data_IF_340425783618
#
_entry.id   IF_340425783618
#
_cell.length_a   1.000
_cell.length_b   1.000
_cell.length_c   1.000
_cell.angle_alpha   90.00
_cell.angle_beta   90.00
_cell.angle_gamma   90.00
#
_symmetry.space_group_name_H-M   'P 1'
#
loop_
_entity.id
_entity.type
_entity.pdbx_description
1 polymer ?
#
# COMPACT_ATOMS: atom_id res chain seq x y z
N UNK A 1 15.36 -29.10 -2.33
CA UNK A 1 13.43 -29.22 -2.32
C UNK A 1 13.38 -27.27 -1.76
N UNK A 2 13.56 -27.36 0.16
CA UNK A 2 12.94 -26.37 0.93
C UNK A 2 13.84 -25.07 0.22
N UNK A 3 15.27 -25.24 -0.21
CA UNK A 3 15.73 -23.84 -0.53
C UNK A 3 15.48 -23.11 -1.88
N UNK A 4 14.72 -24.03 -2.81
CA UNK A 4 14.30 -23.48 -4.14
C UNK A 4 13.13 -22.76 -3.47
N UNK A 5 12.14 -23.04 -2.71
CA UNK A 5 10.88 -22.52 -2.07
C UNK A 5 11.12 -20.78 -1.43
N UNK A 6 12.09 -21.45 -0.71
CA UNK A 6 12.54 -19.70 0.34
C UNK A 6 13.03 -18.67 -0.63
N UNK A 7 14.10 -19.36 -2.04
CA UNK A 7 14.65 -18.22 -2.79
C UNK A 7 13.26 -17.90 -3.81
N UNK A 8 12.24 -18.76 -4.54
CA UNK A 8 11.10 -18.19 -4.72
C UNK A 8 10.54 -17.45 -3.56
N UNK A 9 10.23 -18.00 -2.70
CA UNK A 9 9.38 -16.71 -2.10
C UNK A 9 10.40 -15.18 -1.39
N UNK A 10 11.64 -15.33 -1.72
CA UNK A 10 12.62 -14.30 -1.80
C UNK A 10 11.87 -13.47 -2.86
N UNK A 11 12.02 -14.35 -4.46
CA UNK A 11 11.84 -13.48 -5.66
C UNK A 11 10.55 -12.72 -5.53
N UNK A 12 9.61 -13.30 -5.18
CA UNK A 12 7.77 -12.87 -5.12
C UNK A 12 8.17 -11.43 -4.10
N UNK A 13 8.86 -11.55 -2.97
CA UNK A 13 8.02 -10.42 -2.43
C UNK A 13 9.11 -9.24 -2.83
N UNK A 14 9.97 -9.63 -3.31
CA UNK A 14 11.14 -8.49 -3.90
C UNK A 14 10.66 -8.10 -5.20
N UNK A 15 9.91 -8.95 -6.10
CA UNK A 15 9.11 -8.58 -7.21
C UNK A 15 7.75 -7.44 -6.69
N UNK A 16 7.03 -8.17 -5.88
CA UNK A 16 6.21 -7.50 -5.25
C UNK A 16 6.50 -5.63 -4.73
N UNK A 17 7.44 -5.85 -3.91
CA UNK A 17 8.33 -4.49 -3.28
C UNK A 17 8.13 -3.59 -5.13
N UNK A 18 9.13 -4.54 -5.91
CA UNK A 18 9.58 -3.57 -7.19
C UNK A 18 8.21 -2.99 -7.55
N UNK A 19 7.39 -3.89 -8.10
CA UNK A 19 6.38 -4.02 -8.72
C UNK A 19 5.29 -2.13 -8.12
N UNK A 20 5.27 -2.67 -6.70
CA UNK A 20 4.88 -1.60 -5.80
C UNK A 20 5.43 0.01 -6.25
N UNK A 21 6.64 -0.01 -5.41
CA UNK A 21 7.15 1.22 -6.01
C UNK A 21 7.34 1.94 -7.17
N UNK A 22 7.08 0.61 -8.47
CA UNK A 22 6.82 1.91 -9.64
C UNK A 22 5.55 2.46 -9.54
N UNK A 23 4.78 1.71 -9.11
CA UNK A 23 3.13 2.01 -9.01
C UNK A 23 3.36 3.49 -8.44
N UNK A 24 3.76 3.37 -7.22
CA UNK A 24 3.23 4.21 -6.53
C UNK A 24 4.71 5.70 -7.23
N UNK A 25 5.26 5.54 -7.72
CA UNK A 25 6.55 6.43 -8.76
C UNK A 25 5.13 6.80 -9.86
N UNK A 26 5.12 6.21 -10.39
CA UNK A 26 3.98 6.39 -11.58
C UNK A 26 2.78 7.61 -10.96
N UNK A 27 1.85 6.93 -10.36
CA UNK A 27 0.91 7.17 -9.72
C UNK A 27 1.15 8.56 -9.01
N UNK A 28 2.18 8.54 -8.45
CA UNK A 28 2.24 10.00 -7.33
C UNK A 28 3.07 11.41 -8.31
N UNK A 29 4.00 10.66 -9.03
CA UNK A 29 4.32 12.08 -9.71
C UNK A 29 3.80 12.55 -11.13
N UNK A 30 2.79 11.71 -11.67
CA UNK A 30 1.85 11.55 -12.73
C UNK A 30 0.67 12.60 -12.23
N UNK A 31 0.65 13.04 -11.24
CA UNK A 31 -0.32 14.20 -10.36
C UNK A 31 0.07 14.72 -10.00
N UNK A 32 1.50 15.16 -9.58
CA UNK A 32 1.93 16.41 -9.13
C UNK A 32 1.56 17.84 -9.90
N UNK A 33 1.18 18.88 -8.64
CA UNK A 33 0.97 19.94 -9.39
C UNK A 33 -0.25 20.08 -10.01
N UNK A 34 -1.03 19.19 -9.95
CA UNK A 34 -2.52 18.99 -10.61
C UNK A 34 -3.10 20.41 -9.53
N UNK A 35 -4.33 21.06 -10.23
CA UNK A 35 -5.40 22.06 -9.79
C UNK A 35 -6.08 22.00 -9.62
N UNK A 36 -7.64 22.27 -8.50
CA UNK A 36 -8.68 21.77 -8.75
C UNK A 36 -9.13 22.30 -10.08
N UNK A 37 -8.94 22.96 -11.20
CA UNK A 37 -9.18 23.52 -12.15
C UNK A 37 -9.00 22.12 -13.25
N UNK A 38 -8.23 21.34 -12.80
CA UNK A 38 -7.56 20.13 -14.26
C UNK A 38 -8.26 19.12 -13.41
N UNK A 39 -8.58 18.28 -14.93
CA UNK A 39 -9.32 17.26 -15.18
C UNK A 39 -8.62 16.08 -14.78
N UNK A 40 -7.59 15.96 -14.13
CA UNK A 40 -6.83 15.03 -13.48
C UNK A 40 -6.69 15.24 -11.77
N UNK A 41 -7.62 16.45 -11.89
CA UNK A 41 -7.36 16.90 -9.78
C UNK A 41 -8.58 15.38 -9.17
N UNK A 42 -9.55 14.66 -10.26
CA UNK A 42 -10.24 13.93 -9.23
C UNK A 42 -9.20 12.76 -8.86
N UNK A 43 -8.49 12.11 -10.11
CA UNK A 43 -7.51 11.48 -9.35
C UNK A 43 -6.63 11.65 -8.51
N UNK A 44 -6.21 12.83 -7.89
CA UNK A 44 -5.63 13.26 -6.82
C UNK A 44 -6.18 13.14 -5.82
N UNK A 45 -7.01 13.37 -5.67
CA UNK A 45 -8.07 13.13 -4.44
C UNK A 45 -8.25 11.20 -4.07
N UNK A 46 -8.84 10.86 -5.10
CA UNK A 46 -9.04 9.07 -5.14
C UNK A 46 -7.52 8.50 -4.57
N UNK A 47 -6.24 9.09 -5.29
CA UNK A 47 -5.38 8.21 -4.69
C UNK A 47 -4.54 8.70 -3.39
N UNK A 48 -5.26 9.92 -2.85
CA UNK A 48 -4.95 10.58 -0.99
C UNK A 48 -5.95 9.33 -0.37
N UNK A 49 -7.02 9.82 -1.10
CA UNK A 49 -8.06 8.49 -0.04
C UNK A 49 -7.63 6.96 -0.31
N UNK A 50 -7.39 6.33 -1.37
CA UNK A 50 -6.93 5.21 -1.10
C UNK A 50 -5.33 4.73 -0.82
N UNK A 51 -4.45 5.34 -0.35
CA UNK A 51 -3.37 5.30 -0.19
C UNK A 51 -3.51 5.74 1.67
N UNK A 52 -4.26 6.65 2.32
CA UNK A 52 -5.13 6.57 3.27
C UNK A 52 -5.97 5.49 4.09
N UNK A 53 -6.81 4.79 3.51
CA UNK A 53 -7.69 3.77 3.45
C UNK A 53 -6.61 2.44 3.48
N UNK A 54 -5.57 2.51 2.43
CA UNK A 54 -4.60 1.10 2.88
C UNK A 54 -4.53 1.27 4.19
N UNK A 55 -3.40 2.25 4.30
CA UNK A 55 -2.20 2.54 5.85
C UNK A 55 -3.50 2.56 7.06
N UNK A 56 -4.43 3.29 6.73
CA UNK A 56 -5.07 2.96 8.11
C UNK A 56 -6.09 1.65 8.10
N UNK A 57 -6.50 1.12 8.01
CA UNK A 57 -7.08 -0.18 7.86
C UNK A 57 -6.01 -1.36 7.79
N UNK A 58 -4.61 -0.96 7.82
CA UNK A 58 -3.65 -1.94 7.97
C UNK A 58 -3.30 -1.77 9.51
N UNK A 59 -3.16 -0.31 9.45
CA UNK A 59 -2.78 0.37 10.86
C UNK A 59 -3.50 -0.60 11.97
N UNK A 60 -5.21 -0.22 12.01
CA UNK A 60 -6.24 -0.65 12.46
C UNK A 60 -6.10 -2.05 12.70
N UNK A 61 -5.79 -2.87 11.90
CA UNK A 61 -5.87 -4.19 12.01
C UNK A 61 -5.08 -5.12 12.91
N UNK A 62 -4.08 -4.30 13.55
CA UNK A 62 -3.00 -4.59 14.42
C UNK A 62 -3.88 -4.46 15.81
N UNK A 63 -4.22 -2.99 15.94
CA UNK A 63 -4.88 -2.09 17.55
C UNK A 63 -6.17 -3.76 17.45
N UNK A 64 -6.76 -3.97 16.78
CA UNK A 64 -7.93 -4.58 17.08
C UNK A 64 -7.49 -6.32 16.83
N UNK A 65 -6.00 -6.75 17.15
CA UNK A 65 -5.64 -8.09 16.90
C UNK A 65 -6.75 -9.13 18.46
N UNK A 66 -7.17 -8.09 19.30
CA UNK A 66 -8.05 -8.92 20.40
C UNK A 66 -9.63 -8.89 19.65
N UNK A 67 -9.77 -8.69 18.11
CA UNK A 67 -11.32 -8.90 18.28
C UNK A 67 -10.59 -9.48 16.35
N UNK A 68 -10.52 -10.98 16.35
CA UNK A 68 -10.28 -11.59 15.00
C UNK A 68 -11.63 -11.29 13.73
N UNK A 69 -12.27 -11.27 14.33
CA UNK A 69 -13.35 -10.73 12.92
C UNK A 69 -13.01 -9.33 12.72
N UNK A 70 -12.72 -8.08 13.78
CA UNK A 70 -12.28 -6.69 13.10
C UNK A 70 -10.84 -6.75 12.72
N UNK A 71 -9.77 -7.14 12.97
CA UNK A 71 -8.99 -7.63 12.34
C UNK A 71 -8.62 -8.27 10.78
N UNK A 72 -9.57 -9.40 10.95
CA UNK A 72 -10.01 -9.86 9.49
C UNK A 72 -10.40 -8.85 8.47
N UNK A 73 -11.40 -8.03 8.88
CA UNK A 73 -12.29 -7.42 7.98
C UNK A 73 -11.09 -6.37 7.46
N UNK A 74 -10.43 -5.44 8.71
CA UNK A 74 -9.22 -4.14 8.47
C UNK A 74 -8.31 -4.92 7.62
N UNK A 75 -7.87 -6.40 7.63
CA UNK A 75 -6.57 -6.52 7.04
C UNK A 75 -7.53 -6.68 5.12
N UNK A 76 -8.53 -7.47 5.32
CA UNK A 76 -9.18 -7.58 3.92
C UNK A 76 -9.63 -5.72 3.23
N UNK A 77 -9.69 -5.50 3.70
CA UNK A 77 -9.87 -3.55 3.38
C UNK A 77 -8.56 -3.04 2.79
N UNK A 78 -7.55 -3.40 3.42
CA UNK A 78 -6.00 -3.06 3.19
C UNK A 78 -5.91 -3.47 1.81
N UNK A 79 -5.77 -4.99 2.18
CA UNK A 79 -5.74 -5.54 0.77
C UNK A 79 -6.40 -5.42 -0.44
N UNK A 80 -7.58 -4.97 -0.13
CA UNK A 80 -8.69 -4.32 -1.42
C UNK A 80 -8.12 -3.44 -1.66
N UNK A 81 -8.08 -2.53 -1.23
CA UNK A 81 -7.63 -1.03 -1.40
C UNK A 81 -6.19 -1.49 -2.12
N UNK A 82 -5.27 -2.04 -1.53
CA UNK A 82 -3.81 -2.14 -2.34
C UNK A 82 -4.09 -2.72 -3.45
N UNK A 83 -4.91 -3.58 -3.90
CA UNK A 83 -5.78 -4.31 -5.29
C UNK A 83 -6.08 -3.26 -5.81
N UNK A 84 -7.13 -1.81 -5.54
CA UNK A 84 -7.49 -1.18 -5.89
C UNK A 84 -6.51 0.13 -6.94
N UNK A 85 -5.40 0.15 -6.21
CA UNK A 85 -4.20 0.86 -6.46
C UNK A 85 -3.43 0.64 -7.65
N UNK A 86 -3.08 -0.87 -7.72
CA UNK A 86 -2.31 -1.72 -8.42
C UNK A 86 -3.61 -1.82 -9.76
N UNK A 87 -4.34 -2.44 -9.30
CA UNK A 87 -5.44 -2.34 -10.44
C UNK A 87 -5.60 -1.41 -11.44
N UNK A 88 -5.63 -0.28 -10.33
CA UNK A 88 -5.73 1.28 -11.24
C UNK A 88 -4.61 2.02 -12.38
N UNK A 89 -3.53 1.58 -11.86
CA UNK A 89 -2.38 1.84 -12.02
C UNK A 89 -1.73 1.07 -13.63
N UNK A 90 -1.80 -0.42 -13.48
CA UNK A 90 -1.60 -1.36 -14.60
C UNK A 90 -2.89 -1.40 -15.45
N UNK A 91 -3.91 -0.99 -14.63
CA UNK A 91 -5.34 -0.77 -16.07
C UNK A 91 -4.97 -0.10 -16.96
N UNK A 92 -4.74 1.47 -15.65
CA UNK A 92 -4.29 2.75 -16.87
C UNK A 92 -3.11 2.91 -17.97
N UNK A 93 -2.14 2.25 -17.70
CA UNK A 93 -1.14 2.13 -18.35
C UNK A 93 -0.97 1.03 -19.56
N UNK A 94 -2.06 0.15 -19.25
CA UNK A 94 -1.98 -0.43 -20.56
C UNK A 94 -2.81 -0.24 -21.63
N UNK A 95 -3.81 0.65 -21.06
CA UNK A 95 -4.78 1.79 -22.19
C UNK A 95 -4.37 2.71 -22.78
N UNK A 96 -2.81 3.40 -22.67
CA UNK A 96 -2.91 4.69 -23.08
C UNK A 96 -3.52 6.06 -22.23
N UNK A 97 -3.24 7.34 -22.44
CA UNK A 97 -3.36 8.15 -21.74
C UNK A 97 -4.94 8.74 -22.20
N UNK A 98 -5.58 7.77 -22.75
CA UNK A 98 -6.83 8.67 -23.44
C UNK A 98 -7.91 8.15 -23.11
N UNK A 99 -8.19 6.67 -22.76
CA UNK A 99 -9.38 6.42 -21.59
C UNK A 99 -9.34 5.71 -20.70
N UNK A 100 -10.40 6.08 -19.89
CA UNK A 100 -10.22 6.16 -18.22
C UNK A 100 -10.83 4.60 -17.58
N UNK A 101 -11.79 3.83 -18.60
CA UNK A 101 -12.37 2.75 -18.58
C UNK A 101 -11.61 1.55 -18.06
N UNK A 102 -10.48 0.93 -18.50
CA UNK A 102 -9.44 0.42 -18.90
C UNK A 102 -8.93 0.45 -16.73
N UNK A 103 -8.71 1.52 -16.51
CA UNK A 103 -8.41 2.15 -14.84
C UNK A 103 -8.57 1.65 -14.21
N UNK A 104 -10.66 2.11 -14.58
CA UNK A 104 -11.61 1.59 -13.36
C UNK A 104 -11.85 -0.10 -13.53
N UNK A 105 -11.83 -0.35 -14.88
CA UNK A 105 -11.85 -2.03 -14.87
C UNK A 105 -10.88 -2.60 -14.25
N UNK A 106 -9.81 -2.55 -14.48
CA UNK A 106 -8.65 -2.52 -13.50
C UNK A 106 -8.20 -2.72 -11.81
N UNK A 107 -9.22 -1.80 -11.41
CA UNK A 107 -9.33 -1.35 -9.99
C UNK A 107 -9.98 -2.22 -9.31
N UNK A 108 -11.23 -2.14 -10.36
CA UNK A 108 -12.62 -3.19 -9.90
C UNK A 108 -11.90 -4.91 -9.39
N UNK A 109 -11.17 -5.20 -10.91
CA UNK A 109 -10.83 -6.58 -10.70
C UNK A 109 -9.56 -7.13 -10.34
N UNK A 110 -8.62 -5.71 -9.45
CA UNK A 110 -8.05 -5.67 -8.21
C UNK A 110 -8.10 -5.99 -7.28
N UNK A 111 -9.08 -5.34 -7.08
CA UNK A 111 -9.89 -4.84 -5.37
C UNK A 111 -10.66 -6.80 -4.99
N UNK A 112 -11.45 -6.97 -6.18
CA UNK A 112 -11.95 -8.01 -5.75
C UNK A 112 -11.21 -8.97 -5.88
N UNK A 113 -9.99 -9.20 -6.63
CA UNK A 113 -9.06 -10.68 -6.46
C UNK A 113 -8.38 -10.80 -5.07
N UNK A 114 -7.81 -9.14 -4.44
CA UNK A 114 -6.94 -9.07 -3.32
C UNK A 114 -8.12 -9.39 -2.12
N UNK A 115 -9.27 -9.01 -2.25
CA UNK A 115 -10.39 -9.14 -1.38
C UNK A 115 -10.59 -10.50 -0.90
N UNK A 116 -10.49 -10.83 -2.28
CA UNK A 116 -11.20 -12.89 -2.01
C UNK A 116 -9.72 -13.41 -1.83
N UNK A 117 -8.46 -13.48 -2.06
CA UNK A 117 -7.05 -13.81 -1.77
C UNK A 117 -7.26 -13.40 -0.44
N UNK A 118 -6.93 -12.06 0.30
CA UNK A 118 -6.65 -11.97 1.50
C UNK A 118 -7.65 -12.65 2.29
N UNK A 119 -9.22 -12.97 2.01
CA UNK A 119 -9.98 -13.19 3.41
C UNK A 119 -10.16 -15.01 3.01
N UNK A 120 -9.92 -15.59 1.73
CA UNK A 120 -9.45 -16.73 1.78
C UNK A 120 -8.03 -17.67 1.88
N UNK A 121 -6.92 -16.94 1.41
CA UNK A 121 -5.85 -17.36 1.27
C UNK A 121 -4.93 -16.54 2.52
N UNK A 122 -4.63 -17.37 3.75
CA UNK A 122 -4.03 -16.87 4.99
C UNK A 122 -2.79 -17.28 5.27
N UNK A 123 -1.62 -17.24 4.27
CA UNK A 123 -0.36 -17.53 4.05
C UNK A 123 0.01 -16.41 4.50
N UNK A 124 1.32 -17.15 5.35
CA UNK A 124 2.14 -15.05 5.62
C UNK A 124 3.25 -14.92 4.31
N UNK A 125 2.83 -15.36 3.43
CA UNK A 125 2.94 -14.76 2.05
C UNK A 125 2.10 -13.60 1.55
N UNK A 126 1.03 -13.71 1.70
CA UNK A 126 0.12 -12.71 1.76
C UNK A 126 0.06 -11.69 2.49
N UNK A 127 0.41 -12.57 3.71
CA UNK A 127 0.51 -10.97 4.80
C UNK A 127 1.67 -9.76 4.24
N UNK A 128 2.87 -10.87 3.98
CA UNK A 128 4.13 -9.58 3.64
C UNK A 128 3.53 -9.17 2.58
N UNK A 129 3.14 -9.34 1.88
CA UNK A 129 2.55 -8.79 0.36
C UNK A 129 1.92 -8.10 0.94
N UNK A 130 0.74 -7.96 1.46
CA UNK A 130 -0.34 -6.44 1.86
C UNK A 130 0.68 -5.52 2.45
N UNK A 131 1.15 -6.34 3.57
CA UNK A 131 2.47 -5.17 4.93
C UNK A 131 3.40 -3.98 3.19
N UNK A 132 3.99 -5.00 2.65
CA UNK A 132 4.69 -4.15 1.68
C UNK A 132 4.03 -2.95 0.85
N UNK A 133 2.69 -4.05 0.20
CA UNK A 133 2.00 -2.78 -0.20
C UNK A 133 1.37 -1.74 0.19
N UNK A 134 1.30 -1.62 1.37
CA UNK A 134 0.52 -0.77 2.50
C UNK A 134 1.83 0.25 2.86
N UNK A 135 2.52 -0.21 3.27
CA UNK A 135 4.27 0.51 3.22
C UNK A 135 4.55 1.52 1.92
N UNK A 136 4.59 1.22 0.98
CA UNK A 136 4.76 1.79 -0.30
C UNK A 136 3.38 2.85 -0.62
N UNK A 137 1.95 2.34 -0.46
CA UNK A 137 1.25 3.10 -0.20
C UNK A 137 1.02 3.96 0.54
N UNK A 138 2.00 4.04 1.76
CA UNK A 138 2.25 5.09 2.85
C UNK A 138 3.04 6.12 2.79
N UNK A 139 4.27 5.67 2.45
CA UNK A 139 5.46 5.96 1.27
C UNK A 139 4.71 7.43 0.39
N UNK A 140 3.54 6.47 -0.56
CA UNK A 140 3.12 7.54 -1.75
C UNK A 140 2.28 8.82 -0.79
N UNK A 141 1.66 8.14 0.37
CA UNK A 141 1.01 9.25 0.54
C UNK A 141 1.76 10.00 1.67
N UNK A 142 3.05 10.39 2.08
CA UNK A 142 3.81 10.62 2.85
C UNK A 142 4.46 11.73 1.88
N UNK A 143 4.67 11.34 0.26
CA UNK A 143 5.15 11.96 -0.75
C UNK A 143 4.01 13.05 -1.21
N UNK A 144 2.99 12.93 -1.37
CA UNK A 144 1.95 13.65 -1.86
C UNK A 144 1.72 14.68 -0.99
N UNK A 145 1.70 14.35 0.40
CA UNK A 145 1.69 15.28 2.06
C UNK A 145 2.35 16.23 1.86
N UNK A 146 3.92 16.13 1.85
CA UNK A 146 5.02 16.57 1.55
C UNK A 146 5.04 17.70 0.19
N UNK A 147 4.53 17.51 -0.91
CA UNK A 147 4.77 18.13 -2.13
C UNK A 147 3.29 18.88 -1.80
N UNK A 148 2.15 18.55 -1.13
CA UNK A 148 0.83 19.28 -0.81
C UNK A 148 1.85 20.72 0.26
N UNK A 149 2.41 20.36 1.08
CA UNK A 149 3.02 21.02 2.46
C UNK A 149 3.67 22.52 1.57
N UNK A 150 4.75 22.12 0.89
CA UNK A 150 5.75 22.73 0.37
C UNK A 150 4.80 23.45 -1.30
N UNK A 151 4.17 23.02 -1.85
CA UNK A 151 3.20 24.28 -2.36
C UNK A 151 2.64 24.98 -1.36
N UNK A 152 1.66 24.82 -0.72
CA UNK A 152 0.95 25.88 0.18
C UNK A 152 2.03 27.00 0.82
N UNK A 153 3.06 26.48 1.56
CA UNK A 153 3.73 26.96 2.41
C UNK A 153 4.42 28.07 1.19
N UNK A 154 4.91 27.75 0.24
CA UNK A 154 5.26 28.81 -1.01
C UNK A 154 4.63 29.78 -1.40
N UNK A 155 3.45 29.44 -1.59
CA UNK A 155 2.22 30.62 -1.15
C UNK A 155 1.39 31.34 -0.80
N UNK A 156 2.39 31.46 0.64
CA UNK A 156 2.01 32.18 1.92
C UNK A 156 1.09 31.70 2.29
N UNK A 157 -0.03 30.68 2.36
CA UNK A 157 -0.71 29.95 3.00
C UNK A 157 -0.33 28.56 4.16
N UNK A 158 0.18 29.86 4.78
CA UNK A 158 0.73 29.14 6.12
C UNK A 158 -0.64 27.65 7.42
N UNK A 159 -1.59 27.87 7.10
CA UNK A 159 -2.29 27.23 7.71
C UNK A 159 -2.77 26.03 6.93
N UNK A 160 -3.22 26.04 5.77
CA UNK A 160 -2.94 24.82 4.82
C UNK A 160 -1.84 24.53 4.48
N UNK A 161 -0.60 24.94 4.37
CA UNK A 161 0.70 24.53 4.39
C UNK A 161 1.03 23.33 5.68
N UNK A 162 0.39 24.28 6.76
CA UNK A 162 0.70 23.56 8.06
C UNK A 162 0.00 22.29 8.44
N UNK A 163 -1.48 22.68 7.93
CA UNK A 163 -2.44 21.14 8.06
C UNK A 163 -1.86 20.05 7.44
N UNK A 164 -1.05 20.20 6.06
CA UNK A 164 -1.12 19.19 5.58
C UNK A 164 0.45 18.32 6.08
N UNK A 165 1.37 19.62 6.45
CA UNK A 165 2.78 19.29 7.58
C UNK A 165 2.77 17.88 8.08
N UNK A 166 1.38 18.40 9.45
CA UNK A 166 0.77 17.49 10.60
C UNK A 166 0.35 15.98 10.04
N UNK A 167 -0.37 16.71 8.85
CA UNK A 167 -0.84 14.93 8.55
C UNK A 167 0.39 14.15 7.40
N UNK A 168 1.21 14.41 6.90
CA UNK A 168 2.65 14.12 6.95
C UNK A 168 3.16 13.42 7.80
N UNK A 169 3.57 14.01 9.14
CA UNK A 169 4.19 13.50 10.27
C UNK A 169 3.22 12.60 10.78
N UNK A 170 2.35 12.71 10.73
CA UNK A 170 1.49 11.14 10.93
C UNK A 170 1.56 10.11 10.39
N UNK A 171 1.46 10.29 9.12
CA UNK A 171 1.96 9.41 7.99
C UNK A 171 3.46 8.61 7.97
N UNK A 172 4.12 9.92 8.31
CA UNK A 172 5.47 9.17 8.87
C UNK A 172 5.66 7.97 9.94
N UNK A 173 5.05 8.57 10.95
CA UNK A 173 4.99 7.79 12.32
C UNK A 173 4.10 6.82 11.99
N UNK A 174 3.38 6.45 11.49
CA UNK A 174 2.65 5.39 10.62
C UNK A 174 3.69 4.75 10.34
N UNK A 175 4.11 4.91 9.16
CA UNK A 175 4.90 4.30 8.12
C UNK A 175 6.02 3.85 9.25
N UNK A 176 6.87 4.14 10.01
CA UNK A 176 7.30 3.50 11.27
C UNK A 176 6.53 2.15 12.05
N UNK A 177 5.80 2.06 12.10
CA UNK A 177 4.90 1.54 13.17
C UNK A 177 4.24 0.27 12.21
N UNK A 178 4.34 0.23 10.68
CA UNK A 178 4.66 -0.76 9.31
C UNK A 178 5.60 -1.07 9.42
N UNK A 179 6.91 -0.50 9.20
CA UNK A 179 8.08 -1.27 8.94
C UNK A 179 8.45 -1.80 10.21
N UNK A 180 8.17 -1.52 11.23
CA UNK A 180 8.28 -2.35 13.02
C UNK A 180 7.75 -3.98 12.75
N UNK A 181 6.41 -3.97 12.16
CA UNK A 181 5.20 -5.27 12.09
C UNK A 181 5.59 -6.07 11.12
N UNK A 182 6.68 -5.52 9.97
CA UNK A 182 6.61 -6.43 9.02
C UNK A 182 7.86 -7.11 9.53
N UNK A 183 8.75 -6.30 10.04
CA UNK A 183 10.19 -6.81 10.67
C UNK A 183 10.19 -8.08 11.45
N UNK A 184 8.97 -7.87 12.58
CA UNK A 184 8.50 -8.78 13.43
C UNK A 184 7.65 -10.07 13.04
N UNK A 185 6.91 -9.55 11.92
CA UNK A 185 6.72 -10.95 11.02
C UNK A 185 7.59 -12.07 10.11
N UNK A 186 8.60 -10.91 9.82
CA UNK A 186 9.86 -11.52 8.91
C UNK A 186 10.46 -12.37 9.84
N UNK A 187 11.11 -11.77 11.15
CA UNK A 187 11.83 -12.16 11.96
C UNK A 187 11.28 -13.83 12.60
N UNK A 188 9.63 -13.75 13.08
CA UNK A 188 8.87 -14.44 13.51
C UNK A 188 8.71 -15.46 12.42
N UNK A 189 8.75 -15.64 11.19
CA UNK A 189 8.36 -16.14 9.68
C UNK A 189 10.06 -17.07 9.60
N UNK A 190 11.22 -16.17 10.01
CA UNK A 190 12.25 -16.92 9.91
C UNK A 190 12.92 -17.74 11.06
N UNK A 191 12.39 -17.91 12.11
CA UNK A 191 12.34 -18.11 13.31
C UNK A 191 11.66 -20.23 13.33
N UNK A 192 10.71 -20.01 12.59
CA UNK A 192 10.05 -20.99 12.54
C UNK A 192 10.47 -21.81 10.95
N UNK A 193 10.81 -21.38 9.82
CA UNK A 193 11.47 -21.60 8.86
C UNK A 193 13.08 -22.61 9.75
N UNK A 194 13.39 -22.07 10.55
CA UNK A 194 14.47 -22.59 11.14
C UNK A 194 14.71 -24.02 12.18
N UNK A 195 13.29 -23.86 12.96
CA UNK A 195 13.12 -24.74 13.73
C UNK A 195 12.17 -25.98 13.02
N UNK A 196 11.63 -25.98 11.67
CA UNK A 196 11.46 -27.05 11.33
C UNK A 196 12.59 -27.88 10.29
N UNK A 197 13.87 -26.81 10.24
CA UNK A 197 14.80 -27.42 9.61
C UNK A 197 16.13 -28.67 10.90
N UNK A 198 15.29 -27.82 11.97
CA UNK A 198 16.36 -28.90 13.57
C UNK A 198 15.38 -30.23 13.48
N UNK A 199 14.05 -30.02 13.48
CA UNK A 199 13.05 -31.40 13.82
C UNK A 199 13.09 -32.33 12.55
N UNK A 200 13.74 -32.40 11.06
CA UNK A 200 13.91 -33.11 10.27
C UNK A 200 15.16 -33.29 10.08
N UNK A 201 15.89 -33.33 10.80
CA UNK A 201 17.16 -34.33 11.00
C UNK A 201 17.27 -34.98 12.68
#
# INVERSE_FOLDING_TARGET
MKKLKIIATISIVVAIAILSFHAVSQSSFGILGRTPEDSGWPYLVILFVIFSVTAIALATSIQTKKQPLLSRIMNTISAASSGTWLGFCYGGLLSGTKNPEPAIGGAIIGTLIMAIASFYFRNKLMTIAIYIMAIMATYGLIFLCSSATFAFLSTNHLLWGSCWGVLGTIAIALLIVLIDLLIDILQKSRFLVFRESEVDR
#
